data_IF_805575812840
#
_entry.id   IF_805575812840
#
_cell.length_a   1.000
_cell.length_b   1.000
_cell.length_c   1.000
_cell.angle_alpha   90.00
_cell.angle_beta   90.00
_cell.angle_gamma   90.00
#
_symmetry.space_group_name_H-M   'P 1'
#
loop_
_entity.id
_entity.type
_entity.pdbx_description
1 polymer ?
#
# COMPACT_ATOMS: atom_id res chain seq x y z
N UNK A 1 -12.83 23.30 -6.40
CA UNK A 1 -12.15 23.10 -7.68
C UNK A 1 -10.13 23.26 -6.88
N UNK A 2 -10.24 24.44 -6.96
CA UNK A 2 -8.84 24.87 -6.73
C UNK A 2 -8.41 23.85 -5.64
N UNK A 3 -8.71 24.01 -4.33
CA UNK A 3 -8.26 23.23 -3.07
C UNK A 3 -8.34 21.65 -3.23
N UNK A 4 -9.27 20.98 -4.27
CA UNK A 4 -9.17 19.76 -4.72
C UNK A 4 -8.01 19.02 -5.25
N UNK A 5 -7.90 20.30 -6.47
CA UNK A 5 -6.35 20.06 -7.44
C UNK A 5 -5.23 19.97 -6.33
N UNK A 6 -5.16 20.96 -5.24
CA UNK A 6 -3.73 21.08 -4.58
C UNK A 6 -3.69 20.01 -3.72
N UNK A 7 -4.59 19.91 -3.09
CA UNK A 7 -4.37 18.46 -1.68
C UNK A 7 -4.28 17.13 -3.10
N UNK A 8 -5.17 17.17 -3.65
CA UNK A 8 -4.53 15.61 -4.86
C UNK A 8 -3.86 15.46 -5.58
N UNK A 9 -2.68 16.91 -5.22
CA UNK A 9 -1.61 16.59 -6.09
C UNK A 9 -0.32 16.67 -5.15
N UNK A 10 -0.92 16.98 -3.66
CA UNK A 10 0.28 17.17 -2.85
C UNK A 10 0.36 15.80 -2.37
N UNK A 11 -0.92 14.82 -2.18
CA UNK A 11 -1.21 13.70 -2.08
C UNK A 11 -0.46 12.77 -2.95
N UNK A 12 -0.85 13.23 -4.01
CA UNK A 12 0.05 12.14 -5.41
C UNK A 12 1.70 12.31 -5.46
N UNK A 13 1.83 13.31 -5.32
CA UNK A 13 3.55 13.51 -5.20
C UNK A 13 4.01 13.15 -3.67
N UNK A 14 4.02 13.32 -2.77
CA UNK A 14 4.14 12.61 -1.22
C UNK A 14 3.87 10.98 -1.51
N UNK A 15 2.70 10.46 -1.87
CA UNK A 15 2.80 9.12 -2.07
C UNK A 15 3.77 8.29 -3.16
N UNK A 16 3.52 9.13 -4.07
CA UNK A 16 4.34 8.60 -5.55
C UNK A 16 6.01 8.83 -5.05
N UNK A 17 6.63 9.67 -4.40
CA UNK A 17 8.22 9.45 -3.90
C UNK A 17 8.70 7.65 -3.16
N UNK A 18 7.31 7.36 -2.59
CA UNK A 18 7.78 6.27 -1.98
C UNK A 18 7.59 5.15 -2.74
N UNK A 19 7.59 5.21 -4.20
CA UNK A 19 7.38 4.01 -5.23
C UNK A 19 9.15 4.39 -5.65
N UNK A 20 9.72 5.07 -5.13
CA UNK A 20 11.84 4.88 -5.24
C UNK A 20 11.91 3.82 -4.38
N UNK A 21 11.71 4.00 -3.16
CA UNK A 21 11.62 2.72 -1.96
C UNK A 21 11.12 1.61 -2.48
N UNK A 22 10.11 1.52 -3.08
CA UNK A 22 9.12 -0.05 -4.09
C UNK A 22 10.09 -0.60 -4.90
N UNK A 23 10.86 0.40 -5.90
CA UNK A 23 11.13 -0.32 -6.85
C UNK A 23 12.85 -0.97 -6.57
N UNK A 24 13.98 0.04 -5.52
CA UNK A 24 15.09 -0.38 -4.99
C UNK A 24 14.53 -1.28 -4.16
N UNK A 25 14.12 -1.75 -3.36
CA UNK A 25 13.48 -3.11 -2.55
C UNK A 25 13.17 -3.88 -3.09
N UNK A 26 12.67 -4.00 -4.53
CA UNK A 26 12.28 -4.91 -5.47
C UNK A 26 13.42 -5.35 -5.87
N UNK A 27 14.46 -5.10 -6.72
CA UNK A 27 15.28 -5.02 -7.42
C UNK A 27 16.37 -5.64 -6.25
N UNK A 28 16.66 -5.25 -5.14
CA UNK A 28 17.30 -5.70 -3.94
C UNK A 28 16.97 -7.25 -3.21
N UNK A 29 15.44 -7.32 -3.53
CA UNK A 29 15.08 -8.74 -3.25
C UNK A 29 15.06 -9.77 -4.48
N UNK A 30 15.87 -9.26 -5.66
CA UNK A 30 16.40 -10.13 -6.71
C UNK A 30 15.34 -10.23 -7.69
N UNK A 31 13.98 -9.47 -8.04
CA UNK A 31 13.17 -9.77 -8.43
C UNK A 31 14.05 -8.65 -10.01
N UNK A 32 13.66 -8.53 -11.16
CA UNK A 32 13.64 -7.70 -12.64
C UNK A 32 13.41 -7.06 -12.36
N UNK A 33 13.40 -5.50 -13.40
CA UNK A 33 12.74 -4.24 -13.38
C UNK A 33 11.65 -4.60 -14.05
N UNK A 34 11.39 -5.49 -14.97
CA UNK A 34 10.41 -5.73 -15.61
C UNK A 34 9.40 -6.37 -14.54
N UNK A 35 9.75 -7.26 -13.97
CA UNK A 35 8.94 -7.98 -12.69
C UNK A 35 8.05 -6.83 -11.82
N UNK A 36 9.55 -6.59 -11.42
CA UNK A 36 8.94 -4.60 -10.01
C UNK A 36 8.01 -3.75 -11.02
N UNK A 37 8.37 -3.74 -12.14
CA UNK A 37 7.44 -2.88 -13.07
C UNK A 37 5.81 -3.26 -13.00
N UNK A 38 5.55 -4.35 -13.55
CA UNK A 38 4.47 -5.13 -13.49
C UNK A 38 3.51 -5.07 -12.32
N UNK A 39 4.33 -5.65 -10.90
CA UNK A 39 3.76 -5.44 -10.06
C UNK A 39 3.42 -3.88 -9.54
N UNK A 40 3.92 -3.32 -9.92
CA UNK A 40 3.76 -1.34 -10.14
C UNK A 40 1.72 -1.00 -10.77
N UNK A 41 2.53 -2.35 -11.95
CA UNK A 41 1.40 -1.44 -13.03
C UNK A 41 0.16 -2.41 -12.67
N UNK A 42 0.45 -3.51 -12.26
CA UNK A 42 -0.92 -4.41 -12.08
C UNK A 42 -1.83 -4.78 -10.88
N UNK A 43 -0.46 -4.41 -9.81
CA UNK A 43 -0.87 -5.00 -8.52
C UNK A 43 -1.06 -3.34 -7.72
N UNK A 44 -1.70 -2.31 -8.62
CA UNK A 44 -1.54 -1.16 -7.99
C UNK A 44 -2.19 -0.28 -6.63
N UNK A 45 -1.22 -1.03 -5.67
CA UNK A 45 -1.42 -0.88 -4.03
C UNK A 45 -0.37 -1.37 -3.17
N UNK A 46 0.56 0.06 -3.09
CA UNK A 46 1.35 0.15 -2.52
C UNK A 46 1.67 -0.84 -1.03
N UNK A 47 0.77 -0.99 -0.24
CA UNK A 47 0.84 -1.64 1.03
C UNK A 47 1.01 -3.56 0.48
N UNK A 48 0.27 -3.63 -0.63
CA UNK A 48 0.08 -5.18 -1.32
C UNK A 48 1.46 -5.27 -1.58
N UNK A 49 2.20 -4.06 -2.54
CA UNK A 49 3.28 -4.61 -3.27
C UNK A 49 4.54 -4.57 -2.15
N UNK A 50 4.81 -3.85 -1.09
CA UNK A 50 5.73 -3.69 0.27
C UNK A 50 5.35 -5.40 0.76
N UNK A 51 4.70 -5.93 0.93
CA UNK A 51 4.28 -7.11 1.34
C UNK A 51 4.94 -8.61 0.85
N UNK A 52 4.28 -8.07 -0.54
CA UNK A 52 5.04 -8.94 -1.03
C UNK A 52 6.70 -8.88 -1.49
N UNK A 53 7.18 -8.15 -1.79
CA UNK A 53 8.21 -7.87 -1.64
C UNK A 53 9.15 -8.47 -0.60
N UNK A 54 8.19 -8.16 0.91
CA UNK A 54 9.23 -7.98 1.98
C UNK A 54 9.34 -9.66 2.47
N UNK A 55 8.16 -10.36 1.89
CA UNK A 55 8.04 -11.79 1.76
C UNK A 55 9.35 -12.33 1.21
N UNK A 56 9.56 -11.46 -0.31
CA UNK A 56 10.35 -12.09 -1.05
C UNK A 56 11.72 -12.02 -0.85
N UNK A 57 11.87 -10.86 -0.01
CA UNK A 57 13.06 -10.61 0.16
C UNK A 57 13.83 -11.40 1.53
N UNK A 58 12.63 -11.92 2.53
CA UNK A 58 13.23 -12.94 3.39
C UNK A 58 13.14 -14.60 2.80
N UNK A 59 13.00 -14.47 1.87
CA UNK A 59 13.19 -15.53 1.24
C UNK A 59 11.75 -16.69 1.22
N UNK A 60 10.74 -16.14 1.61
CA UNK A 60 9.51 -16.81 1.66
C UNK A 60 9.10 -17.29 0.53
N UNK A 61 7.84 -18.83 0.62
CA UNK A 61 7.43 -18.90 -0.20
C UNK A 61 6.49 -17.96 -0.94
N UNK A 62 6.89 -18.07 -2.71
CA UNK A 62 5.97 -17.53 -3.16
C UNK A 62 4.40 -17.09 -2.90
N UNK A 63 4.02 -18.48 -2.89
CA UNK A 63 2.18 -18.19 -2.17
C UNK A 63 1.83 -17.59 -0.85
N UNK A 64 3.22 -17.54 0.06
CA UNK A 64 2.60 -16.28 1.29
C UNK A 64 3.05 -14.97 0.78
N UNK A 65 3.86 -15.10 -0.14
CA UNK A 65 3.97 -13.71 -0.47
C UNK A 65 2.82 -13.03 -1.22
N UNK A 66 1.99 -13.83 -2.33
CA UNK A 66 0.58 -13.74 -2.87
C UNK A 66 -0.44 -13.20 -1.57
N UNK A 67 -0.42 -14.37 -0.70
CA UNK A 67 -1.39 -14.36 0.47
C UNK A 67 -1.00 -13.10 1.36
N UNK A 68 -0.09 -12.83 1.63
CA UNK A 68 0.44 -11.63 2.12
C UNK A 68 0.07 -10.18 1.52
N UNK A 69 0.18 -10.07 0.37
CA UNK A 69 -0.70 -9.04 -0.95
C UNK A 69 -1.77 -8.92 -0.68
N UNK A 70 -2.37 -9.81 -1.25
CA UNK A 70 -4.17 -10.37 -0.66
C UNK A 70 -4.36 -10.21 0.00
N UNK A 71 -4.08 -9.94 1.34
CA UNK A 71 -4.41 -9.52 2.84
C UNK A 71 -4.82 -8.21 2.78
N UNK A 72 -3.13 -7.83 2.38
CA UNK A 72 -3.27 -6.26 2.44
C UNK A 72 -4.11 -5.26 1.25
N UNK A 73 -4.26 -5.89 0.20
CA UNK A 73 -5.41 -5.74 -1.03
C UNK A 73 -6.81 -5.30 -0.28
N UNK A 74 -7.31 -6.48 0.60
CA UNK A 74 -8.54 -7.00 0.67
C UNK A 74 -9.32 -5.15 1.05
N UNK A 75 -8.71 -4.33 1.89
CA UNK A 75 -9.36 -2.95 2.04
C UNK A 75 -9.91 -2.21 0.79
N UNK A 76 -9.18 -2.23 -0.11
CA UNK A 76 -9.61 -2.03 -1.21
C UNK A 76 -10.99 -2.00 -1.81
N UNK A 77 -11.26 -3.63 -1.69
CA UNK A 77 -12.95 -4.12 -2.14
C UNK A 77 -13.77 -3.25 -0.90
N UNK A 78 -13.62 -3.02 0.19
CA UNK A 78 -14.23 -2.55 0.71
C UNK A 78 -14.18 -0.76 0.70
N UNK A 79 -13.06 -0.15 0.03
CA UNK A 79 -13.15 1.05 -0.21
C UNK A 79 -14.59 1.29 -1.77
N UNK A 80 -14.04 0.11 -2.83
CA UNK A 80 -14.85 0.13 -3.76
C UNK A 80 -16.43 -0.32 -3.49
N UNK A 81 -17.12 -1.06 -2.75
CA UNK A 81 -18.08 -0.91 -2.27
C UNK A 81 -18.75 0.25 -2.04
N UNK A 82 -17.83 1.00 -0.87
CA UNK A 82 -18.14 2.58 -0.50
C UNK A 82 -18.71 3.02 -1.77
N UNK A 83 -17.65 3.04 -2.81
CA UNK A 83 -17.79 3.86 -3.69
C UNK A 83 -18.47 4.19 -4.95
N UNK A 84 -18.78 2.76 -5.30
CA UNK A 84 -20.10 2.38 -6.18
C UNK A 84 -21.02 2.70 -6.26
N UNK A 85 -21.49 3.01 -5.24
CA UNK A 85 -23.26 3.84 -5.72
C UNK A 85 -23.22 5.39 -5.54
N UNK A 86 -22.48 5.85 -5.39
CA UNK A 86 -21.86 7.25 -5.91
C UNK A 86 -21.37 7.45 -7.27
N UNK A 87 -20.34 6.63 -7.72
CA UNK A 87 -20.04 6.24 -8.97
C UNK A 87 -20.58 6.03 -10.15
N UNK A 88 -21.13 4.71 -10.06
CA UNK A 88 -21.78 3.57 -10.81
C UNK A 88 -21.06 3.70 -12.15
N UNK A 89 -19.73 3.00 -11.93
CA UNK A 89 -18.73 2.78 -13.29
C UNK A 89 -19.84 1.66 -13.60
N UNK A 90 -19.65 1.73 -15.50
CA UNK A 90 -19.89 0.70 -16.47
C UNK A 90 -18.83 0.64 -17.22
N UNK A 91 -18.94 -0.94 -18.38
CA UNK A 91 -18.28 -1.33 -18.71
C UNK A 91 -16.46 -1.02 -18.18
N UNK A 92 -15.59 -0.46 -19.27
CA UNK A 92 -14.23 -0.43 -19.29
C UNK A 92 -14.01 0.81 -17.67
N UNK A 93 -14.89 1.62 -17.61
CA UNK A 93 -14.67 2.59 -16.49
C UNK A 93 -14.64 1.68 -15.28
N UNK A 94 -15.42 0.61 -15.08
CA UNK A 94 -15.06 -0.20 -13.84
C UNK A 94 -13.77 -0.63 -13.02
N UNK A 95 -13.18 -1.34 -14.57
CA UNK A 95 -11.55 -1.82 -14.23
C UNK A 95 -10.80 -0.66 -13.83
N UNK A 96 -10.76 0.54 -14.50
CA UNK A 96 -9.97 1.73 -14.60
C UNK A 96 -10.37 1.87 -12.88
N UNK A 97 -11.80 2.50 -12.74
CA UNK A 97 -11.89 2.68 -10.92
C UNK A 97 -11.81 1.85 -9.70
N UNK A 98 -11.49 0.02 -10.42
CA UNK A 98 -10.63 -0.28 -9.67
C UNK A 98 -9.44 -0.21 -9.62
N UNK A 99 -8.92 -0.15 -10.25
CA UNK A 99 -7.54 -0.17 -10.51
C UNK A 99 -6.69 1.29 -9.46
N UNK A 100 -7.52 2.30 -9.84
CA UNK A 100 -7.39 3.43 -9.29
C UNK A 100 -8.04 3.65 -7.72
N UNK A 101 -8.92 2.54 -7.02
CA UNK A 101 -9.15 2.42 -5.99
C UNK A 101 -8.28 2.05 -5.08
N UNK A 102 -7.27 2.73 -3.90
CA UNK A 102 -6.18 3.01 -3.41
C UNK A 102 -6.62 3.58 -2.03
N UNK A 103 -6.21 3.87 -0.85
CA UNK A 103 -6.41 4.74 0.47
C UNK A 103 -6.05 5.99 0.15
N UNK A 104 -5.07 6.59 -0.53
CA UNK A 104 -5.04 8.03 -1.44
C UNK A 104 -6.69 8.38 -1.85
N UNK A 105 -7.00 7.83 -3.19
CA UNK A 105 -8.19 8.67 -4.09
C UNK A 105 -9.35 8.25 -3.06
N UNK A 106 -9.34 6.82 -2.15
CA UNK A 106 -10.70 6.95 -0.99
C UNK A 106 -10.49 8.27 0.05
N UNK A 107 -9.52 8.33 0.43
CA UNK A 107 -9.20 9.94 1.28
C UNK A 107 -9.87 11.08 0.97
N UNK A 108 -8.91 11.30 -0.02
CA UNK A 108 -9.35 12.80 -1.03
C UNK A 108 -10.70 12.76 -1.17
N UNK A 109 -11.40 11.74 -2.04
CA UNK A 109 -13.03 11.73 -2.57
C UNK A 109 -13.67 11.87 -0.79
N UNK A 110 -13.14 10.98 0.10
CA UNK A 110 -14.20 11.00 1.05
C UNK A 110 -14.13 12.96 2.21
N UNK A 111 -13.11 13.11 1.91
CA UNK A 111 -12.91 14.61 2.54
C UNK A 111 -13.94 15.57 1.84
N UNK A 112 -14.28 15.29 0.97
CA UNK A 112 -15.10 16.15 -0.19
C UNK A 112 -16.37 16.02 0.51
N UNK A 113 -17.29 17.42 0.28
CA UNK A 113 -18.84 17.56 0.59
C UNK A 113 -19.30 17.25 -0.64
N UNK A 114 -19.17 17.53 -1.85
CA UNK A 114 -20.06 17.54 -3.22
C UNK A 114 -19.37 16.46 -4.00
N UNK A 115 -20.90 15.91 -4.30
CA UNK A 115 -20.03 14.37 -5.57
C UNK A 115 -19.37 14.81 -6.70
N UNK A 116 -19.92 15.63 -7.32
CA UNK A 116 -18.88 16.34 -8.10
C UNK A 116 -17.67 16.53 -7.73
N UNK A 117 -16.81 17.30 -6.49
CA UNK A 117 -15.29 17.06 -5.94
C UNK A 117 -15.04 15.43 -5.37
N UNK A 118 -15.99 15.01 -5.21
CA UNK A 118 -15.41 13.61 -4.88
C UNK A 118 -14.83 12.97 -5.91
N UNK A 119 -15.87 12.92 -7.01
CA UNK A 119 -15.68 12.82 -7.90
C UNK A 119 -13.84 12.76 -8.68
N UNK A 120 -14.18 14.54 -8.64
CA UNK A 120 -12.92 15.00 -9.30
C UNK A 120 -11.79 14.60 -8.21
N UNK A 121 -11.58 14.67 -7.15
CA UNK A 121 -10.72 14.12 -5.79
C UNK A 121 -10.19 12.68 -6.20
N UNK A 122 -11.42 11.70 -6.05
CA UNK A 122 -11.19 10.53 -6.56
C UNK A 122 -10.11 10.27 -7.85
N UNK A 123 -10.67 11.01 -9.23
CA UNK A 123 -9.86 10.71 -9.96
C UNK A 123 -7.94 11.29 -10.22
N UNK A 124 -8.58 12.72 -9.85
CA UNK A 124 -7.10 13.34 -9.87
C UNK A 124 -6.00 12.74 -8.78
N UNK A 125 -6.66 12.33 -7.42
CA UNK A 125 -5.31 11.40 -7.08
C UNK A 125 -5.14 10.21 -7.17
N UNK A 126 -6.07 9.24 -8.05
CA UNK A 126 -6.09 8.08 -7.94
C UNK A 126 -4.89 7.95 -9.65
N UNK A 127 -5.36 8.87 -10.59
CA UNK A 127 -4.30 8.78 -11.63
C UNK A 127 -2.93 9.71 -10.92
N UNK A 128 -2.83 11.04 -10.66
CA UNK A 128 -1.74 11.70 -10.33
C UNK A 128 -0.52 10.32 -9.22
N UNK A 129 -1.52 9.68 -8.03
CA UNK A 129 -0.73 8.28 -7.65
C UNK A 129 -0.18 7.35 -8.41
N UNK A 130 -0.89 6.95 -9.18
CA UNK A 130 -0.44 6.03 -10.11
C UNK A 130 0.59 6.59 -11.01
N UNK A 131 0.50 7.61 -11.98
CA UNK A 131 1.53 8.20 -12.73
C UNK A 131 3.01 8.55 -11.85
N UNK A 132 2.73 9.04 -10.32
CA UNK A 132 4.09 9.25 -9.73
C UNK A 132 4.83 7.96 -8.95
N UNK A 133 3.78 7.25 -9.04
CA UNK A 133 4.32 5.96 -8.39
C UNK A 133 4.85 4.81 -9.26
N UNK A 134 4.62 4.40 -10.35
CA UNK A 134 5.31 4.06 -11.36
C UNK A 134 6.40 4.85 -11.86
N UNK A 135 6.30 6.06 -11.98
CA UNK A 135 7.83 6.70 -12.62
C UNK A 135 8.59 6.62 -11.68
N UNK A 136 8.10 6.49 -10.36
CA UNK A 136 9.40 6.59 -9.25
C UNK A 136 9.77 5.54 -8.73
N UNK A 137 8.83 4.39 -9.18
CA UNK A 137 9.63 3.08 -9.61
C UNK A 137 10.19 2.11 -10.28
N UNK A 138 10.03 3.40 -11.17
CA UNK A 138 11.19 2.70 -12.53
C UNK A 138 12.26 3.39 -12.09
N UNK A 139 12.71 4.56 -11.63
CA UNK A 139 13.55 5.42 -10.75
C UNK A 139 14.12 4.31 -10.15
N UNK A 140 13.48 4.47 -8.91
CA UNK A 140 14.14 3.15 -7.92
C UNK A 140 14.58 2.24 -8.28
N UNK A 141 13.70 1.01 -9.57
CA UNK A 141 14.29 -0.17 -9.83
C UNK A 141 15.80 -0.02 -10.72
N UNK A 142 15.78 0.96 -11.86
CA UNK A 142 17.53 1.27 -12.40
C UNK A 142 17.79 1.80 -11.72
N UNK A 143 17.43 2.90 -10.75
CA UNK A 143 19.03 3.21 -9.52
C UNK A 143 19.15 2.03 -8.67
N UNK A 144 17.99 1.19 -7.98
CA UNK A 144 18.70 0.52 -7.09
C UNK A 144 19.58 -0.28 -7.31
N UNK A 145 20.10 -0.75 -8.98
CA UNK A 145 21.16 -1.19 -9.25
C UNK A 145 22.65 -0.71 -9.15
N UNK A 146 22.48 0.43 -9.08
CA UNK A 146 23.54 1.54 -9.20
C UNK A 146 23.83 2.09 -7.91
N UNK A 147 23.02 2.03 -6.84
CA UNK A 147 23.24 2.32 -5.16
C UNK A 147 23.72 1.41 -4.66
N UNK A 148 23.96 0.20 -4.83
CA UNK A 148 24.56 -1.11 -4.20
C UNK A 148 23.88 -1.86 -3.11
N UNK A 149 23.98 -1.18 -1.70
CA UNK A 149 23.51 -1.89 -0.76
C UNK A 149 22.43 -0.86 -0.20
N UNK A 150 21.15 -1.14 -0.22
CA UNK A 150 19.69 -0.60 -0.20
C UNK A 150 19.54 -0.22 1.42
N UNK A 151 20.30 -1.10 2.27
CA UNK A 151 20.29 -0.85 3.79
C UNK A 151 21.03 0.41 3.54
N UNK A 152 22.37 0.35 2.96
CA UNK A 152 23.26 1.69 3.54
C UNK A 152 22.62 2.83 3.20
N UNK A 153 21.17 2.85 2.38
CA UNK A 153 20.83 4.00 1.99
C UNK A 153 19.55 4.07 3.25
N UNK A 154 19.04 3.44 3.77
CA UNK A 154 17.69 3.32 4.68
C UNK A 154 16.60 3.04 4.23
N UNK A 155 16.80 2.85 3.05
CA UNK A 155 15.50 2.70 1.74
C UNK A 155 14.48 1.09 2.24
N UNK A 156 14.98 0.08 3.27
CA UNK A 156 14.70 -0.71 3.88
C UNK A 156 13.81 -0.38 4.44
N UNK A 157 13.91 0.49 5.76
CA UNK A 157 12.93 0.94 6.79
C UNK A 157 12.24 2.43 6.20
N UNK A 158 12.91 2.36 4.72
CA UNK A 158 11.72 3.59 4.45
C UNK A 158 10.03 2.86 4.16
N UNK A 159 9.94 1.87 3.74
CA UNK A 159 8.32 1.11 3.66
C UNK A 159 7.49 1.33 5.37
N UNK A 160 8.42 0.46 6.55
CA UNK A 160 7.83 0.36 7.63
C UNK A 160 7.62 1.94 8.69
N UNK A 161 8.58 2.58 7.59
CA UNK A 161 8.30 4.06 8.73
C UNK A 161 6.87 4.54 7.91
N UNK A 162 6.80 4.62 6.35
CA UNK A 162 5.86 4.89 5.77
C UNK A 162 4.68 4.47 6.25
N UNK A 163 4.29 3.14 6.49
CA UNK A 163 3.62 2.28 6.68
C UNK A 163 2.90 2.93 8.33
N UNK A 164 3.90 2.61 9.20
CA UNK A 164 3.71 3.33 10.54
C UNK A 164 3.07 4.85 10.75
N UNK A 165 3.74 5.77 9.83
CA UNK A 165 3.31 6.90 10.10
C UNK A 165 1.69 6.71 9.25
N UNK A 166 1.43 6.61 8.20
CA UNK A 166 -0.42 6.09 7.59
C UNK A 166 -1.18 5.60 8.82
N UNK A 167 -0.62 4.10 9.47
CA UNK A 167 -0.91 3.52 10.47
C UNK A 167 -1.43 4.56 11.75
N UNK A 168 -0.45 5.48 12.44
CA UNK A 168 -0.30 6.03 13.29
C UNK A 168 -1.12 6.69 13.67
N UNK A 169 -1.97 7.42 13.65
CA UNK A 169 -3.89 7.74 13.71
C UNK A 169 -4.52 6.59 14.90
N UNK A 170 -4.36 5.89 13.33
CA UNK A 170 -5.60 4.34 13.81
C UNK A 170 -4.87 3.58 15.32
N UNK A 171 -3.81 3.35 15.00
CA UNK A 171 -2.63 2.50 16.10
C UNK A 171 -2.77 3.58 17.59
N UNK A 172 -2.82 4.26 17.47
CA UNK A 172 -3.41 5.14 18.49
C UNK A 172 -4.82 5.62 19.39
N UNK A 173 -5.89 4.98 18.43
CA UNK A 173 -6.88 4.78 18.91
C UNK A 173 -7.35 3.11 19.59
N UNK A 174 -6.76 2.49 19.18
CA UNK A 174 -6.39 0.74 19.22
C UNK A 174 -5.10 0.17 19.60
N UNK A 175 -4.65 0.83 20.25
CA UNK A 175 -3.23 0.30 21.06
C UNK A 175 -3.04 -0.93 21.81
N UNK A 176 -4.09 -1.24 22.42
CA UNK A 176 -4.52 -2.69 22.95
C UNK A 176 -4.13 -3.98 21.67
N UNK A 177 -4.82 -3.75 20.51
CA UNK A 177 -4.88 -4.26 19.32
C UNK A 177 -3.22 -4.44 18.98
N UNK A 178 -3.10 -3.07 18.62
CA UNK A 178 -1.81 -2.68 17.66
C UNK A 178 -0.56 -3.56 18.66
N UNK A 179 -0.23 -3.21 19.96
CA UNK A 179 0.63 -4.09 20.70
C UNK A 179 0.56 -5.60 20.23
N UNK A 180 -0.70 -6.34 20.66
CA UNK A 180 -0.82 -7.62 20.67
C UNK A 180 -0.79 -8.09 18.97
N UNK A 181 -0.67 -7.58 17.97
CA UNK A 181 -0.29 -7.91 16.68
C UNK A 181 1.08 -7.71 16.41
N UNK A 182 1.40 -7.10 17.00
CA UNK A 182 3.40 -6.80 17.40
C UNK A 182 4.02 -7.73 18.00
N UNK A 183 3.18 -7.70 18.91
CA UNK A 183 3.71 -9.60 19.90
C UNK A 183 3.52 -10.77 19.02
N UNK A 184 2.68 -11.47 18.45
CA UNK A 184 2.05 -12.14 17.78
C UNK A 184 3.38 -12.17 16.51
N UNK A 185 3.23 -10.92 15.73
CA UNK A 185 4.35 -10.96 14.86
C UNK A 185 5.73 -11.92 15.36
N UNK A 186 5.78 -10.53 16.20
CA UNK A 186 7.65 -11.08 16.36
C UNK A 186 7.87 -12.16 17.51
N UNK A 187 6.97 -12.85 18.23
CA UNK A 187 7.01 -13.81 18.52
C UNK A 187 6.47 -15.18 17.65
N UNK A 188 6.60 -15.12 16.57
CA UNK A 188 5.85 -15.89 15.70
C UNK A 188 6.95 -15.54 14.46
N UNK A 189 8.04 -14.74 14.22
CA UNK A 189 9.47 -14.64 13.42
C UNK A 189 10.18 -16.09 13.38
N UNK A 190 10.51 -16.13 14.75
CA UNK A 190 11.87 -17.17 15.04
C UNK A 190 11.17 -18.87 14.60
N UNK A 191 9.90 -19.10 14.06
CA UNK A 191 9.44 -20.62 14.22
C UNK A 191 8.48 -20.82 13.18
N UNK A 192 8.34 -19.69 12.35
CA UNK A 192 7.44 -20.01 11.43
C UNK A 192 8.41 -19.26 10.09
N UNK A 193 8.27 -20.02 8.69
CA UNK A 193 8.58 -19.15 7.27
C UNK A 193 8.40 -17.97 7.05
N UNK A 194 9.05 -16.78 6.16
CA UNK A 194 8.84 -15.50 6.51
C UNK A 194 7.13 -15.37 5.48
N UNK A 195 6.88 -13.69 5.98
CA UNK A 195 5.23 -13.53 5.73
C UNK A 195 3.94 -14.58 6.60
N UNK A 196 4.45 -15.51 7.24
CA UNK A 196 3.38 -16.52 8.25
C UNK A 196 3.31 -15.49 9.03
N UNK A 197 4.16 -14.58 9.40
CA UNK A 197 4.11 -14.22 11.08
C UNK A 197 2.59 -12.75 10.55
N UNK A 198 2.63 -12.11 9.31
CA UNK A 198 2.04 -11.32 9.35
C UNK A 198 0.76 -11.25 9.40
N UNK A 199 0.14 -12.73 8.53
CA UNK A 199 -0.60 -13.45 8.09
C UNK A 199 -1.40 -14.03 9.69
N UNK A 200 -0.31 -14.16 10.57
CA UNK A 200 -0.80 -14.55 12.21
C UNK A 200 -1.27 -13.31 12.77
N UNK A 201 -0.12 -12.30 12.82
CA UNK A 201 -0.95 -10.99 13.35
C UNK A 201 -2.12 -10.15 12.71
N UNK A 202 -2.60 -10.67 12.05
CA UNK A 202 -3.47 -10.17 10.91
C UNK A 202 -4.74 -10.80 11.96
N UNK A 203 -5.00 -12.28 11.73
CA UNK A 203 -5.63 -12.95 13.02
C UNK A 203 -6.38 -12.29 14.17
N UNK A 204 -5.18 -11.57 14.57
CA UNK A 204 -5.60 -11.34 16.14
C UNK A 204 -6.19 -9.80 16.08
N UNK A 205 -6.54 -9.69 14.84
CA UNK A 205 -7.50 -8.30 14.30
C UNK A 205 -9.49 -9.06 14.22
N UNK A 206 -9.48 -10.19 14.63
CA UNK A 206 -10.32 -11.01 14.34
C UNK A 206 -11.23 -11.23 16.58
N UNK A 207 -9.81 -10.90 17.07
CA UNK A 207 -10.15 -11.07 18.22
C UNK A 207 -10.83 -9.43 18.86
N UNK A 208 -11.49 -9.86 20.22
CA UNK A 208 -12.29 -8.33 20.48
C UNK A 208 -11.36 -8.01 21.37
N UNK A 209 -10.13 -7.76 21.45
CA UNK A 209 -9.51 -7.02 22.23
C UNK A 209 -9.24 -5.20 21.85
N UNK A 210 -9.99 -4.73 22.43
CA UNK A 210 -9.77 -3.31 22.48
C UNK A 210 -10.91 -2.90 22.01
N UNK A 211 -12.04 -3.65 21.37
CA UNK A 211 -13.46 -2.73 21.11
C UNK A 211 -13.76 -1.99 22.74
N UNK A 212 -13.63 -0.71 22.25
CA UNK A 212 -15.12 -0.03 23.57
C UNK A 212 -16.30 -0.35 22.45
N UNK A 213 -17.17 -0.37 23.20
CA UNK A 213 -18.51 -0.68 22.87
C UNK A 213 -18.99 0.59 22.91
#
# INVERSE_FOLDING_TARGET
>A
MKRVLSTSLSVALATGLYGISFGAIGVAAGLDVLSVMLLSLLMFSGASQFAFVGVVSAGGAPITAIASAWLMGVRNSFYALRLAPEFGPRGLMRFLQAQLTIDESNAVSAAQVGSSDRKLGFWLTGIGVFTFWNLATLLGAIGGNLIGSVEAWGLDAAAAAAFLGLLWPRLRENLPLAFAGGIVALAAVPFLPAGLPILLAAAVALLPIGRKK
#
